data_IF_101014753960
#
_entry.id   IF_101014753960
#
_cell.length_a   1.000
_cell.length_b   1.000
_cell.length_c   1.000
_cell.angle_alpha   90.00
_cell.angle_beta   90.00
_cell.angle_gamma   90.00
#
_symmetry.space_group_name_H-M   'P 1'
#
loop_
_entity.id
_entity.type
_entity.pdbx_description
1 polymer ?
#
# COMPACT_ATOMS: atom_id res chain seq x y z
N UNK A 1 24.27 -0.85 14.74
CA UNK A 1 24.00 -0.32 13.55
C UNK A 1 24.44 1.05 13.58
N UNK A 2 25.26 1.71 12.56
CA UNK A 2 25.86 2.82 12.39
C UNK A 2 24.79 4.05 11.20
N UNK A 3 24.67 4.63 10.92
CA UNK A 3 23.33 5.81 10.34
C UNK A 3 24.33 5.51 8.99
N UNK A 4 25.78 5.72 8.93
CA UNK A 4 26.17 5.82 7.85
C UNK A 4 25.65 4.36 6.63
N UNK A 5 25.58 3.20 7.32
CA UNK A 5 25.44 1.94 6.72
C UNK A 5 24.18 1.36 6.46
N UNK A 6 23.29 2.26 7.10
CA UNK A 6 21.40 2.44 6.91
C UNK A 6 21.38 2.77 6.18
N UNK A 7 21.84 4.08 6.49
CA UNK A 7 21.17 5.23 5.20
C UNK A 7 21.21 4.96 3.83
N UNK A 8 22.02 4.25 3.06
CA UNK A 8 22.14 3.77 1.81
C UNK A 8 21.28 2.31 1.57
N UNK A 9 20.95 1.67 2.53
CA UNK A 9 19.88 0.16 2.31
C UNK A 9 18.58 1.13 2.44
N UNK A 10 18.42 1.75 3.23
CA UNK A 10 17.01 2.19 3.34
C UNK A 10 16.83 3.12 1.92
N UNK A 11 17.27 3.92 1.46
CA UNK A 11 17.14 4.57 0.58
C UNK A 11 17.18 3.91 -0.75
N UNK A 12 18.40 2.54 -0.90
CA UNK A 12 17.39 1.62 -2.03
C UNK A 12 16.65 0.61 -1.84
N UNK A 13 16.21 0.49 -0.08
CA UNK A 13 14.64 -0.07 -0.37
C UNK A 13 13.46 0.67 -0.44
N UNK A 14 13.99 1.86 -0.35
CA UNK A 14 12.69 2.96 -0.73
C UNK A 14 12.35 2.80 -2.01
N UNK A 15 13.53 3.50 -2.81
CA UNK A 15 13.48 4.02 -4.06
C UNK A 15 12.92 2.59 -4.97
N UNK A 16 13.51 1.10 -3.73
CA UNK A 16 12.70 -0.03 -4.73
C UNK A 16 11.49 -0.48 -4.47
N UNK A 17 11.24 -0.49 -3.20
CA UNK A 17 9.69 -1.06 -2.84
C UNK A 17 8.50 -0.28 -2.74
N UNK A 18 8.82 1.10 -1.88
CA UNK A 18 7.68 2.39 -2.84
C UNK A 18 6.66 2.04 -3.96
N UNK A 19 5.31 1.80 -3.62
CA UNK A 19 4.70 2.23 -4.52
C UNK A 19 4.80 2.89 -5.64
N UNK A 20 4.84 4.35 -5.19
CA UNK A 20 4.56 5.32 -6.09
C UNK A 20 6.74 5.54 -6.39
N UNK A 21 7.12 5.74 -5.57
CA UNK A 21 9.20 5.84 -5.82
C UNK A 21 9.29 5.12 -6.60
N UNK A 22 9.11 3.56 -6.60
CA UNK A 22 9.34 2.07 -7.69
C UNK A 22 8.69 2.38 -8.65
N UNK A 23 7.93 2.99 -9.50
CA UNK A 23 7.28 2.92 -10.57
C UNK A 23 8.19 3.91 -11.43
N UNK A 24 8.42 5.20 -10.45
CA UNK A 24 9.48 6.27 -10.98
C UNK A 24 10.71 5.48 -11.45
N UNK A 25 10.77 5.25 -10.71
CA UNK A 25 12.62 4.63 -10.56
C UNK A 25 12.64 3.67 -12.00
N UNK A 26 11.41 2.71 -11.77
CA UNK A 26 11.79 1.77 -12.88
C UNK A 26 11.55 2.30 -14.15
N UNK A 27 10.70 3.61 -14.33
CA UNK A 27 11.11 4.36 -15.63
C UNK A 27 12.31 5.07 -15.84
N UNK A 28 12.86 5.66 -14.47
CA UNK A 28 14.09 6.42 -14.74
C UNK A 28 15.19 5.53 -15.07
N UNK A 29 15.30 4.25 -14.86
CA UNK A 29 16.30 2.96 -15.01
C UNK A 29 16.43 2.37 -16.29
N UNK A 30 17.33 2.69 -17.27
CA UNK A 30 17.23 1.99 -18.76
C UNK A 30 17.21 0.64 -18.27
N UNK A 31 17.06 -0.01 -19.57
CA UNK A 31 16.04 -1.57 -19.81
C UNK A 31 17.42 -2.56 -19.54
N UNK A 32 19.14 -2.04 -19.27
CA UNK A 32 19.83 -3.20 -18.72
C UNK A 32 19.70 -3.07 -17.11
N UNK A 33 18.76 -2.65 -16.19
CA UNK A 33 18.78 -3.40 -14.71
C UNK A 33 17.67 -4.55 -14.84
N UNK A 34 18.34 -5.18 -14.37
CA UNK A 34 17.46 -6.57 -13.84
C UNK A 34 16.28 -6.13 -12.99
N UNK A 35 15.25 -5.52 -13.03
CA UNK A 35 14.08 -5.11 -12.10
C UNK A 35 13.75 -6.32 -11.67
N UNK A 36 13.30 -6.98 -10.38
CA UNK A 36 12.52 -8.20 -10.28
C UNK A 36 10.76 -7.96 -10.51
N UNK A 37 10.48 -6.48 -11.05
CA UNK A 37 9.22 -6.56 -10.89
C UNK A 37 8.82 -5.65 -12.52
N UNK A 38 7.83 -6.09 -13.39
CA UNK A 38 7.76 -4.98 -14.20
C UNK A 38 6.52 -3.71 -13.40
N UNK A 39 6.91 -2.73 -14.87
CA UNK A 39 5.53 -1.26 -14.58
C UNK A 39 4.42 -2.10 -14.02
N UNK A 40 3.94 -3.08 -14.86
CA UNK A 40 2.37 -3.31 -14.81
C UNK A 40 2.03 -3.85 -13.19
N UNK A 41 2.96 -4.86 -12.48
CA UNK A 41 3.52 -5.27 -11.47
C UNK A 41 3.30 -4.10 -10.09
N UNK A 42 3.98 -3.83 -10.29
CA UNK A 42 4.25 -2.02 -9.54
C UNK A 42 2.70 -1.34 -9.70
N UNK A 43 2.46 -0.86 -10.83
CA UNK A 43 1.26 -0.41 -10.83
C UNK A 43 0.07 -0.80 -10.41
N UNK A 44 -0.11 -2.06 -9.55
CA UNK A 44 -0.82 -2.87 -9.62
C UNK A 44 -0.86 -2.81 -8.08
N UNK A 45 1.14 -2.45 -7.39
CA UNK A 45 0.77 -2.29 -5.90
C UNK A 45 -0.13 -1.22 -5.62
N UNK A 46 0.58 0.35 -6.17
CA UNK A 46 -0.17 1.38 -5.76
C UNK A 46 -1.26 1.33 -6.17
N UNK A 47 -2.24 0.77 -7.32
CA UNK A 47 -4.01 0.34 -7.63
C UNK A 47 -4.44 -0.36 -5.80
N UNK A 48 -3.63 -1.36 -5.76
CA UNK A 48 -3.85 -2.16 -4.41
C UNK A 48 -3.77 -0.99 -3.05
N UNK A 49 -2.75 -0.37 -3.23
CA UNK A 49 -2.51 0.43 -2.20
C UNK A 49 -3.93 1.62 -1.50
N UNK A 50 -3.64 2.47 -2.97
CA UNK A 50 -5.27 3.25 -2.96
C UNK A 50 -6.42 2.83 -2.43
N UNK A 51 -6.69 1.19 -3.29
CA UNK A 51 -8.09 0.61 -3.00
C UNK A 51 -8.05 0.11 -1.52
N UNK A 52 -6.69 -0.21 -0.78
CA UNK A 52 -7.41 -0.50 1.08
C UNK A 52 -7.18 0.90 1.08
N UNK A 53 -7.01 1.83 0.99
CA UNK A 53 -7.46 2.78 1.65
C UNK A 53 -8.41 3.56 1.45
N UNK A 54 -9.21 3.51 0.30
CA UNK A 54 -10.56 3.44 0.00
C UNK A 54 -11.73 2.56 0.90
N UNK A 55 -11.14 0.98 0.95
CA UNK A 55 -12.03 0.46 2.09
C UNK A 55 -11.58 0.79 3.94
N UNK A 56 -10.81 1.29 4.03
CA UNK A 56 -10.24 1.66 4.84
C UNK A 56 -11.45 2.91 5.69
N UNK A 57 -11.36 3.96 4.65
CA UNK A 57 -12.77 4.63 5.02
C UNK A 57 -13.77 4.39 4.66
N UNK A 58 -14.26 3.75 3.52
CA UNK A 58 -15.42 3.06 4.01
C UNK A 58 -16.05 2.03 4.89
N UNK A 59 -15.06 1.16 5.19
CA UNK A 59 -15.29 0.73 6.70
C UNK A 59 -15.47 1.65 7.98
N UNK A 60 -15.15 2.49 7.72
CA UNK A 60 -15.36 3.60 8.88
C UNK A 60 -16.45 4.40 8.92
N UNK A 61 -16.80 4.35 7.46
CA UNK A 61 -18.05 5.00 7.11
C UNK A 61 -19.23 4.48 7.14
N UNK A 62 -19.19 2.96 7.66
CA UNK A 62 -20.42 2.36 7.43
C UNK A 62 -20.38 1.45 8.82
N UNK A 63 -19.04 1.84 9.58
CA UNK A 63 -19.36 0.87 10.93
C UNK A 63 -19.30 2.74 11.69
N UNK A 64 -20.91 2.94 11.59
CA UNK A 64 -21.04 3.94 12.32
C UNK A 64 -21.07 3.89 14.15
N UNK A 65 -19.59 4.50 14.67
CA UNK A 65 -19.55 4.59 16.27
C UNK A 65 -19.50 6.04 16.10
N UNK A 66 -20.40 6.51 16.72
CA UNK A 66 -20.69 6.87 18.28
C UNK A 66 -19.26 7.68 18.46
N UNK A 67 -18.45 8.25 18.31
CA UNK A 67 -17.49 9.11 18.65
C UNK A 67 -17.40 10.49 19.82
N UNK A 68 -17.99 10.15 20.16
CA UNK A 68 -18.94 10.97 21.19
C UNK A 68 -18.08 11.45 22.71
N UNK A 69 -17.64 9.96 23.17
CA UNK A 69 -17.02 9.57 24.44
C UNK A 69 -15.79 9.02 24.88
N UNK A 70 -14.67 9.59 23.93
CA UNK A 70 -13.05 8.42 24.28
C UNK A 70 -11.85 9.81 24.54
N UNK A 71 -11.56 10.76 23.59
CA UNK A 71 -10.42 11.57 24.20
C UNK A 71 -11.39 12.75 24.15
N UNK A 72 -11.52 13.94 24.72
CA UNK A 72 -11.95 15.35 24.33
C UNK A 72 -10.35 15.87 23.28
N UNK A 73 -10.05 15.96 21.75
CA UNK A 73 -9.63 16.16 21.48
C UNK A 73 -10.01 17.57 20.41
N UNK A 74 -8.51 18.62 20.63
CA UNK A 74 -8.92 19.92 20.04
C UNK A 74 -9.97 19.75 18.56
N UNK A 75 -10.27 20.61 18.32
CA UNK A 75 -10.83 20.98 17.06
C UNK A 75 -9.95 21.18 16.08
N UNK A 76 -10.18 20.46 14.92
CA UNK A 76 -8.93 20.27 13.80
C UNK A 76 -7.82 18.98 13.91
N UNK A 77 -7.58 18.76 15.14
CA UNK A 77 -6.44 17.45 15.03
C UNK A 77 -7.56 16.33 14.83
N UNK A 78 -8.52 16.42 15.37
CA UNK A 78 -9.41 14.81 15.79
C UNK A 78 -9.83 14.52 13.94
N UNK A 79 -9.20 15.40 13.26
CA UNK A 79 -9.55 15.18 11.72
C UNK A 79 -8.43 14.36 11.35
N UNK A 80 -7.49 15.04 11.61
CA UNK A 80 -5.86 14.25 11.05
C UNK A 80 -5.16 13.01 11.66
N UNK A 81 -5.81 12.90 12.97
CA UNK A 81 -5.88 11.68 13.83
C UNK A 81 -6.70 10.73 13.17
N UNK A 82 -7.99 10.86 12.69
CA UNK A 82 -9.05 10.31 11.95
C UNK A 82 -8.55 9.80 11.09
N UNK A 83 -7.67 10.47 9.71
CA UNK A 83 -7.22 9.94 8.63
C UNK A 83 -6.08 9.31 8.69
N UNK A 84 -5.13 9.18 9.88
CA UNK A 84 -4.08 8.62 10.54
C UNK A 84 -4.28 7.63 10.90
N UNK A 85 -5.44 7.01 11.51
CA UNK A 85 -6.07 5.69 11.82
C UNK A 85 -6.48 5.31 10.71
N UNK A 86 -7.26 5.70 9.52
CA UNK A 86 -7.43 5.15 8.37
C UNK A 86 -6.41 4.51 7.37
N UNK A 87 -5.19 5.45 7.58
CA UNK A 87 -4.40 5.05 7.15
C UNK A 87 -3.72 3.93 7.66
N UNK A 88 -3.72 3.64 9.23
CA UNK A 88 -2.82 2.68 9.67
C UNK A 88 -3.71 1.20 9.27
N UNK A 89 -4.98 1.40 9.53
CA UNK A 89 -5.76 0.81 8.81
C UNK A 89 -5.92 0.03 7.45
N UNK A 90 -5.52 0.86 6.64
CA UNK A 90 -5.19 0.73 5.17
C UNK A 90 -3.76 0.12 5.21
N UNK A 91 -3.14 0.64 5.65
CA UNK A 91 -1.55 0.00 5.81
C UNK A 91 -2.00 -1.40 6.64
N UNK A 92 -2.76 -2.25 7.57
CA UNK A 92 -2.93 -3.84 8.34
C UNK A 92 -3.36 -4.28 6.87
N UNK A 93 -4.61 -3.69 6.04
CA UNK A 93 -5.03 -4.52 5.07
C UNK A 93 -3.97 -4.63 3.69
N UNK A 94 -3.19 -4.00 3.31
CA UNK A 94 -2.19 -3.90 2.50
C UNK A 94 -1.49 -4.81 2.84
N UNK A 95 -0.83 -5.18 4.43
CA UNK A 95 -0.22 -6.36 4.62
C UNK A 95 -0.92 -7.57 4.20
N UNK A 96 -1.81 -7.77 5.00
CA UNK A 96 -2.66 -8.92 5.19
C UNK A 96 -3.02 -9.72 3.64
N UNK A 97 -3.85 -8.80 3.41
CA UNK A 97 -4.45 -8.75 1.84
C UNK A 97 -4.05 -7.74 0.44
N UNK A 98 -3.22 -6.93 1.17
CA UNK A 98 -3.14 -6.15 -0.16
C UNK A 98 -1.69 -6.29 -0.87
N UNK A 99 -0.59 -5.27 -1.36
CA UNK A 99 0.27 -4.97 -1.60
C UNK A 99 1.21 -5.80 -1.33
N UNK A 100 2.04 -6.26 0.42
CA UNK A 100 2.78 -7.38 0.49
C UNK A 100 2.35 -8.34 0.45
N UNK A 101 1.11 -9.23 0.54
CA UNK A 101 0.90 -10.42 0.68
C UNK A 101 1.31 -10.88 -1.42
N UNK A 102 0.69 -10.04 -2.34
CA UNK A 102 1.27 -10.00 -3.47
C UNK A 102 2.51 -9.81 -3.84
N UNK A 103 2.97 -8.78 -3.33
CA UNK A 103 4.80 -8.87 -3.78
C UNK A 103 5.12 -10.12 -3.20
N UNK A 104 5.09 -10.48 -1.88
CA UNK A 104 5.68 -12.03 -1.50
C UNK A 104 5.62 -12.56 -2.49
N UNK A 105 4.74 -13.08 -2.92
CA UNK A 105 4.29 -14.06 -3.57
C UNK A 105 4.94 -13.82 -5.25
N UNK A 106 4.63 -12.91 -5.69
CA UNK A 106 5.34 -12.33 -6.69
C UNK A 106 7.14 -12.65 -7.39
N UNK A 107 7.52 -12.17 -5.71
CA UNK A 107 8.79 -12.26 -5.63
C UNK A 107 8.88 -13.40 -5.35
N UNK A 108 8.25 -14.68 -4.51
CA UNK A 108 9.07 -15.72 -4.51
C UNK A 108 8.61 -16.56 -5.93
N UNK A 109 8.13 -16.21 -6.82
CA UNK A 109 7.58 -16.76 -8.27
C UNK A 109 8.78 -16.85 -9.17
N UNK A 110 9.49 -15.27 -9.01
CA UNK A 110 10.57 -14.29 -9.90
C UNK A 110 11.84 -15.49 -9.21
N UNK A 111 12.09 -15.35 -7.57
CA UNK A 111 12.98 -15.96 -7.98
C UNK A 111 13.46 -17.53 -8.37
N UNK A 112 12.40 -18.12 -8.24
CA UNK A 112 12.57 -19.54 -8.94
C UNK A 112 11.88 -19.77 -10.37
N UNK A 113 11.94 -18.82 -10.90
CA UNK A 113 11.95 -18.97 -12.62
C UNK A 113 12.78 -20.45 -13.32
N UNK A 114 13.57 -20.26 -12.58
CA UNK A 114 15.22 -21.58 -12.75
C UNK A 114 14.00 -22.89 -12.76
N UNK A 115 13.57 -23.48 -12.05
CA UNK A 115 12.60 -24.38 -11.44
C UNK A 115 11.17 -24.91 -11.52
N UNK A 116 10.68 -25.33 -12.49
CA UNK A 116 9.61 -26.01 -12.42
C UNK A 116 8.21 -25.34 -12.18
N UNK A 117 7.33 -25.49 -13.19
CA UNK A 117 6.46 -24.10 -14.22
C UNK A 117 5.09 -24.03 -13.56
N UNK A 118 4.47 -25.07 -13.19
CA UNK A 118 2.99 -24.88 -13.48
C UNK A 118 2.01 -24.38 -12.28
N UNK A 119 2.83 -25.10 -10.33
CA UNK A 119 2.16 -24.36 -9.92
C UNK A 119 2.04 -23.22 -9.37
N UNK A 120 3.42 -22.61 -9.31
CA UNK A 120 3.76 -21.28 -8.76
C UNK A 120 3.00 -19.95 -9.99
N UNK A 121 3.15 -20.44 -10.82
CA UNK A 121 2.76 -19.57 -12.19
C UNK A 121 1.08 -19.43 -11.95
N UNK A 122 0.75 -20.31 -11.19
CA UNK A 122 -1.07 -20.38 -10.96
C UNK A 122 -1.25 -19.70 -9.88
N UNK A 123 -0.05 -19.26 -8.65
CA UNK A 123 -0.27 -18.73 -8.06
C UNK A 123 0.06 -16.99 -7.75
N UNK A 124 1.03 -16.90 -8.95
CA UNK A 124 1.23 -15.84 -9.19
C UNK A 124 0.08 -14.64 -9.97
N UNK A 125 -0.54 -15.81 -11.11
CA UNK A 125 -1.80 -14.85 -12.08
C UNK A 125 -2.68 -14.97 -10.60
N UNK A 126 -2.92 -15.71 -9.96
CA UNK A 126 -4.20 -15.81 -9.01
C UNK A 126 -4.01 -14.34 -7.89
N UNK A 127 -2.96 -13.91 -7.56
CA UNK A 127 -2.53 -12.93 -7.40
C UNK A 127 -2.60 -11.88 -8.02
N UNK A 128 -2.14 -11.61 -9.37
CA UNK A 128 -2.42 -10.86 -9.57
C UNK A 128 -3.75 -10.10 -10.30
N UNK A 129 -4.59 -11.38 -10.22
CA UNK A 129 -6.05 -11.59 -10.36
C UNK A 129 -7.25 -10.58 -9.37
N UNK A 130 -6.64 -10.99 -7.87
CA UNK A 130 -6.97 -10.85 -6.91
C UNK A 130 -6.66 -9.20 -7.08
N UNK A 131 -5.64 -8.66 -6.90
CA UNK A 131 -4.95 -7.80 -6.86
C UNK A 131 -5.58 -6.24 -7.78
N UNK A 132 -6.07 -7.05 -8.80
CA UNK A 132 -6.93 -6.48 -10.00
C UNK A 132 -8.25 -6.29 -9.26
N UNK A 133 -9.20 -7.36 -9.18
CA UNK A 133 -10.01 -7.09 -8.41
C UNK A 133 -10.86 -6.23 -7.13
N UNK A 134 -9.47 -6.24 -6.33
CA UNK A 134 -9.35 -5.52 -5.43
C UNK A 134 -9.61 -3.78 -5.98
N UNK A 135 -8.17 -3.73 -6.78
CA UNK A 135 -8.63 -2.40 -7.39
C UNK A 135 -9.63 -1.73 -8.30
N UNK A 136 -10.18 -2.56 -9.25
CA UNK A 136 -11.09 -2.17 -9.50
C UNK A 136 -12.78 -2.45 -9.03
N UNK A 137 -12.77 -3.14 -8.35
CA UNK A 137 -14.09 -3.47 -7.07
C UNK A 137 -14.01 -2.12 -6.77
N UNK A 138 -12.86 -2.01 -5.63
CA UNK A 138 -13.29 -0.62 -5.06
C UNK A 138 -13.32 1.11 -6.02
N UNK A 139 -12.20 0.99 -6.76
CA UNK A 139 -13.12 1.97 -7.88
C UNK A 139 -14.88 2.06 -8.20
N UNK A 140 -15.33 1.09 -8.79
CA UNK A 140 -16.31 1.05 -8.81
C UNK A 140 -17.67 1.26 -7.57
N UNK A 141 -16.77 0.69 -6.64
CA UNK A 141 -17.63 1.12 -5.55
C UNK A 141 -17.60 2.46 -5.03
N UNK A 142 -16.32 2.86 -5.22
CA UNK A 142 -16.23 4.72 -4.68
C UNK A 142 -17.15 5.28 -5.96
N UNK A 143 -17.02 5.15 -7.14
CA UNK A 143 -17.87 5.74 -8.33
C UNK A 143 -19.10 5.80 -7.95
N UNK A 144 -19.51 4.26 -7.69
CA UNK A 144 -21.13 3.96 -7.19
C UNK A 144 -22.05 5.04 -6.01
N UNK A 145 -20.46 5.08 -5.06
CA UNK A 145 -21.32 6.19 -4.02
C UNK A 145 -21.35 7.32 -4.39
N UNK A 146 -20.20 7.87 -5.24
CA UNK A 146 -20.24 9.41 -5.71
C UNK A 146 -21.61 9.75 -7.05
N UNK A 147 -21.95 8.64 -7.75
CA UNK A 147 -23.34 8.77 -8.23
C UNK A 147 -24.85 8.59 -7.34
N UNK A 148 -24.90 7.97 -6.30
CA UNK A 148 -25.83 7.74 -5.45
C UNK A 148 -26.18 8.43 -4.26
N UNK A 149 -24.60 9.17 -3.77
CA UNK A 149 -24.64 9.99 -2.68
C UNK A 149 -25.25 11.40 -3.20
N UNK A 150 -25.84 11.77 -1.72
CA UNK A 150 -25.52 13.57 -2.07
C UNK A 150 -24.43 13.81 -1.71
N UNK A 151 -23.85 15.10 -2.09
CA UNK A 151 -22.64 15.61 -2.45
C UNK A 151 -22.14 15.88 -0.78
N UNK A 152 -22.79 16.23 -0.10
CA UNK A 152 -22.42 16.53 1.22
C UNK A 152 -21.58 15.16 1.90
N UNK A 153 -22.08 13.91 1.50
CA UNK A 153 -21.64 12.81 2.15
C UNK A 153 -20.72 12.33 1.23
N UNK A 154 -20.57 12.32 -0.05
CA UNK A 154 -19.52 11.66 -0.77
C UNK A 154 -18.03 12.62 -1.31
N UNK A 155 -18.52 14.21 -1.01
CA UNK A 155 -17.34 14.70 -0.89
C UNK A 155 -15.99 14.86 0.17
N UNK A 156 -16.88 14.83 1.08
CA UNK A 156 -15.73 14.36 2.49
C UNK A 156 -15.18 13.18 2.29
N UNK A 157 -16.03 11.80 2.22
CA UNK A 157 -15.41 11.00 1.75
C UNK A 157 -14.52 10.59 1.05
N UNK A 158 -14.14 11.63 -0.13
CA UNK A 158 -13.48 11.15 -1.15
C UNK A 158 -11.90 12.31 -0.69
N UNK A 159 -12.26 13.45 -0.05
CA UNK A 159 -10.96 14.28 0.43
C UNK A 159 -10.57 13.32 1.23
N UNK A 160 -11.43 13.03 2.58
CA UNK A 160 -10.42 11.74 3.69
C UNK A 160 -10.26 10.52 2.80
N UNK A 161 -10.30 10.11 1.60
CA UNK A 161 -9.02 9.11 0.95
C UNK A 161 -7.85 9.78 0.42
N UNK A 162 -8.40 10.89 -0.42
CA UNK A 162 -7.27 11.39 -0.89
C UNK A 162 -5.95 11.95 0.71
N UNK A 163 -6.66 12.48 1.54
CA UNK A 163 -5.56 12.66 2.85
C UNK A 163 -4.82 11.30 3.52
N UNK A 164 -6.18 10.20 3.18
CA UNK A 164 -5.57 8.83 3.87
C UNK A 164 -4.23 7.95 2.78
N UNK A 165 -4.75 8.13 1.83
CA UNK A 165 -3.69 7.58 0.65
C UNK A 165 -2.39 8.46 0.74
N UNK A 166 -2.48 9.91 0.98
CA UNK A 166 -1.57 10.44 0.58
C UNK A 166 -0.68 10.15 2.18
N UNK A 167 -1.48 9.91 3.45
CA UNK A 167 -0.74 9.77 4.60
C UNK A 167 -0.31 7.99 4.32
N UNK A 168 -0.90 7.40 3.80
CA UNK A 168 -0.15 5.94 3.49
C UNK A 168 0.85 6.03 2.89
N UNK A 169 1.15 6.83 1.61
CA UNK A 169 2.05 6.49 0.68
C UNK A 169 3.50 7.69 1.52
N UNK A 170 3.07 8.48 2.01
CA UNK A 170 4.26 9.53 2.56
C UNK A 170 4.57 9.06 3.55
N UNK A 171 3.86 8.58 4.73
CA UNK A 171 4.18 7.91 6.25
C UNK A 171 4.27 6.67 6.09
N UNK A 172 3.21 5.83 5.79
CA UNK A 172 3.34 4.69 6.58
C UNK A 172 3.76 3.63 5.89
N UNK A 173 4.02 3.56 4.63
CA UNK A 173 4.70 2.96 3.80
C UNK A 173 6.17 3.10 3.82
N UNK A 174 6.56 4.54 4.00
CA UNK A 174 7.87 4.62 4.04
C UNK A 174 8.42 3.83 5.73
N UNK A 175 7.58 4.28 6.27
CA UNK A 175 7.74 3.44 7.75
C UNK A 175 8.00 2.15 7.93
N UNK A 176 7.20 1.75 7.24
CA UNK A 176 6.70 0.13 7.05
C UNK A 176 8.59 -0.30 6.66
N UNK A 177 8.69 -0.10 5.21
CA UNK A 177 9.99 -0.27 4.73
C UNK A 177 11.61 -0.20 5.59
N UNK A 178 11.26 0.92 6.60
CA UNK A 178 12.13 1.09 7.48
C UNK A 178 12.27 0.70 8.44
N UNK A 179 11.27 -0.04 9.13
CA UNK A 179 10.88 -1.24 9.85
C UNK A 179 12.10 -2.58 9.15
N UNK A 180 10.96 -3.04 8.06
CA UNK A 180 11.88 -4.26 7.62
C UNK A 180 13.21 -4.20 7.60
N UNK A 181 13.91 -3.11 7.03
CA UNK A 181 15.36 -2.98 6.92
C UNK A 181 15.77 -2.80 7.98
N UNK A 182 15.47 -2.30 8.99
CA UNK A 182 16.13 -2.20 10.22
C UNK A 182 16.28 -3.48 10.99
N UNK A 183 15.02 -4.04 11.05
CA UNK A 183 14.96 -5.49 11.53
C UNK A 183 15.70 -6.34 10.81
N UNK A 184 15.62 -6.46 9.75
CA UNK A 184 16.41 -7.60 8.64
C UNK A 184 18.41 -7.33 9.01
N UNK A 185 18.44 -5.79 9.27
CA UNK A 185 20.07 -5.50 9.20
C UNK A 185 20.58 -5.83 10.88
N UNK A 186 19.73 -5.83 11.74
CA UNK A 186 20.12 -6.46 13.38
C UNK A 186 19.80 -7.46 13.25
N UNK A 187 19.09 -8.38 12.57
CA UNK A 187 19.19 -10.08 11.86
C UNK A 187 20.26 -10.97 11.58
N UNK A 188 21.27 -9.68 10.86
CA UNK A 188 22.20 -10.24 9.96
C UNK A 188 21.72 -10.81 8.78
N UNK A 189 20.17 -10.68 8.24
CA UNK A 189 19.86 -11.15 7.27
C UNK A 189 20.28 -10.48 5.98
N UNK A 190 21.14 -11.11 5.09
CA UNK A 190 21.53 -10.91 3.35
C UNK A 190 20.48 -9.74 2.88
N UNK A 191 20.35 -8.96 2.08
CA UNK A 191 19.09 -7.84 1.60
C UNK A 191 19.71 -8.83 0.30
#
# INVERSE_FOLDING_TARGET
LSWATLRPRLWASVTRDHSALGIVNCYAKDKDNQDPFTTTERSLCLTMSLACSWLGVWVKHAVHRTRADVVDMPDGLAYYVDSGMCALVAGVMNLCIGKSLVKMVLKKDWDTRSASVSFRAKVSMAAGIWAGMLSVGSALHAMSRVAVEPSEVWRPLLMKWADSAAMHLLLVEPLTICAVVTVKSLMGLAQ
#
